data_IF_449276474905
#
_entry.id   IF_449276474905
#
_cell.length_a   1.000
_cell.length_b   1.000
_cell.length_c   1.000
_cell.angle_alpha   90.00
_cell.angle_beta   90.00
_cell.angle_gamma   90.00
#
_symmetry.space_group_name_H-M   'P 1'
#
loop_
_entity.id
_entity.type
_entity.pdbx_description
1 polymer ?
#
# COMPACT_ATOMS: atom_id res chain seq x y z
N UNK A 1 -19.43 23.32 36.25
CA UNK A 1 -19.60 22.17 35.68
C UNK A 1 -18.11 22.28 35.17
N UNK A 2 -17.53 21.90 35.76
CA UNK A 2 -15.66 21.22 36.03
C UNK A 2 -15.74 20.02 35.00
N UNK A 3 -15.09 19.89 33.82
CA UNK A 3 -14.42 18.62 33.13
C UNK A 3 -13.40 18.47 33.68
N UNK A 4 -13.42 16.97 34.13
CA UNK A 4 -12.54 16.12 34.79
C UNK A 4 -11.28 15.91 34.07
N UNK A 5 -10.12 16.37 34.49
CA UNK A 5 -8.65 16.68 33.75
C UNK A 5 -8.36 15.52 33.66
N UNK A 6 -8.98 14.61 34.75
CA UNK A 6 -8.51 12.97 34.64
C UNK A 6 -8.91 11.96 33.35
N UNK A 7 -9.95 12.29 33.42
CA UNK A 7 -10.40 11.73 32.01
C UNK A 7 -9.90 12.00 30.91
N UNK A 8 -9.77 13.48 30.52
CA UNK A 8 -8.49 14.24 29.62
C UNK A 8 -7.74 13.18 29.23
N UNK A 9 -6.48 13.13 30.69
CA UNK A 9 -5.51 12.38 30.71
C UNK A 9 -5.32 10.70 30.41
N UNK A 10 -6.72 9.87 30.93
CA UNK A 10 -7.27 8.84 30.41
C UNK A 10 -7.87 8.44 28.65
N UNK A 11 -8.29 9.38 28.52
CA UNK A 11 -8.34 9.49 27.42
C UNK A 11 -7.74 9.92 25.81
N UNK A 12 -6.48 10.45 26.33
CA UNK A 12 -5.09 10.72 25.87
C UNK A 12 -4.29 9.68 25.66
N UNK A 13 -4.20 8.70 27.05
CA UNK A 13 -2.97 7.86 27.33
C UNK A 13 -3.98 6.73 26.52
N UNK A 14 -4.71 6.33 26.40
CA UNK A 14 -5.86 5.13 25.50
C UNK A 14 -5.44 5.48 24.04
N UNK A 15 -5.70 6.77 23.80
CA UNK A 15 -5.46 7.11 22.26
C UNK A 15 -3.86 7.19 21.62
N UNK A 16 -2.73 7.20 22.89
CA UNK A 16 -1.45 7.18 22.52
C UNK A 16 -0.93 5.37 22.59
N UNK A 17 -2.06 4.90 23.09
CA UNK A 17 -1.52 3.36 23.24
C UNK A 17 -1.63 2.19 21.88
N UNK A 18 -2.35 2.87 21.04
CA UNK A 18 -2.38 2.35 19.44
C UNK A 18 -1.73 3.02 18.34
N UNK A 19 -1.26 4.10 18.08
CA UNK A 19 -0.34 4.20 17.27
C UNK A 19 1.38 3.57 17.29
N UNK A 20 1.04 2.64 16.61
CA UNK A 20 2.46 1.87 16.33
C UNK A 20 3.33 3.03 15.87
N UNK A 21 4.70 3.39 16.33
CA UNK A 21 5.25 4.70 15.99
C UNK A 21 5.80 3.74 14.42
N UNK A 22 6.63 4.44 13.58
CA UNK A 22 7.19 3.61 12.33
C UNK A 22 8.47 3.09 12.63
N UNK A 23 8.74 3.25 13.05
CA UNK A 23 10.26 1.83 13.75
C UNK A 23 9.57 0.89 14.24
N UNK A 24 8.52 0.82 15.19
CA UNK A 24 8.31 -0.67 16.08
C UNK A 24 7.19 -1.28 14.38
N UNK A 25 6.56 -0.75 13.63
CA UNK A 25 6.09 -0.90 12.66
C UNK A 25 6.47 -1.87 11.45
N UNK A 26 7.83 -0.76 10.95
CA UNK A 26 8.97 -1.68 10.30
C UNK A 26 9.64 -3.19 11.11
N UNK A 27 9.55 -3.00 12.15
CA UNK A 27 10.66 -4.18 12.74
C UNK A 27 9.56 -5.07 12.78
N UNK A 28 8.06 -4.81 12.54
CA UNK A 28 7.25 -6.20 12.89
C UNK A 28 7.24 -6.32 11.43
N UNK A 29 7.04 -5.58 10.28
CA UNK A 29 6.86 -5.77 9.24
C UNK A 29 7.93 -6.55 8.54
N UNK A 30 9.22 -6.33 8.82
CA UNK A 30 10.83 -7.30 8.63
C UNK A 30 10.19 -8.37 9.07
N UNK A 31 9.84 -8.66 10.12
CA UNK A 31 9.96 -9.82 10.85
C UNK A 31 8.63 -11.12 9.87
N UNK A 32 7.62 -10.00 9.26
CA UNK A 32 6.75 -11.10 8.52
C UNK A 32 7.00 -11.24 6.98
N UNK A 33 8.02 -10.20 6.64
CA UNK A 33 8.15 -10.11 4.77
C UNK A 33 9.34 -10.95 4.71
N UNK A 34 10.51 -10.79 5.88
CA UNK A 34 11.72 -11.33 5.23
C UNK A 34 12.01 -12.57 6.33
N UNK A 35 12.46 -13.65 5.79
CA UNK A 35 13.23 -13.56 4.21
C UNK A 35 12.48 -13.69 3.31
N UNK A 36 12.42 -13.44 1.70
CA UNK A 36 10.81 -13.42 1.30
C UNK A 36 11.10 -14.92 0.72
N UNK A 37 9.64 -15.50 0.89
CA UNK A 37 9.08 -16.58 0.17
C UNK A 37 8.79 -16.67 -0.96
N UNK A 38 9.56 -16.59 -2.01
CA UNK A 38 8.95 -16.82 -3.49
C UNK A 38 8.21 -17.68 -3.88
N UNK A 39 8.01 -18.94 -3.19
CA UNK A 39 7.07 -19.34 -3.29
C UNK A 39 5.20 -19.10 -2.63
N UNK A 40 5.60 -18.22 -1.65
CA UNK A 40 4.25 -17.53 -1.43
C UNK A 40 4.04 -16.46 -2.66
N UNK A 41 5.20 -15.68 -2.97
CA UNK A 41 4.52 -14.53 -3.96
C UNK A 41 3.85 -15.30 -5.40
N UNK A 42 4.78 -16.36 -5.67
CA UNK A 42 4.23 -17.36 -6.68
C UNK A 42 2.62 -17.67 -6.69
N UNK A 43 1.93 -17.41 -5.37
CA UNK A 43 0.68 -18.24 -4.92
C UNK A 43 0.21 -17.05 -4.84
N UNK A 44 0.34 -15.40 -4.78
CA UNK A 44 -0.43 -14.32 -4.69
C UNK A 44 -0.29 -14.34 -6.42
N UNK A 45 0.70 -14.20 -6.87
CA UNK A 45 0.34 -13.89 -8.17
C UNK A 45 -0.71 -14.41 -8.86
N UNK A 46 -0.46 -16.02 -8.76
CA UNK A 46 -1.58 -16.71 -9.30
C UNK A 46 -3.14 -16.59 -9.36
N UNK A 47 -2.82 -16.17 -7.72
CA UNK A 47 -4.37 -15.57 -7.29
C UNK A 47 -4.71 -14.94 -7.90
N UNK A 48 -3.75 -13.38 -8.00
CA UNK A 48 -4.28 -11.95 -8.12
C UNK A 48 -4.67 -12.25 -10.00
N UNK A 49 -3.80 -13.22 -10.54
CA UNK A 49 -4.01 -13.61 -12.41
C UNK A 49 -5.26 -14.34 -12.35
N UNK A 50 -5.99 -15.35 -11.22
CA UNK A 50 -7.50 -15.59 -11.02
C UNK A 50 -8.15 -14.76 -11.31
N UNK A 51 -7.79 -14.04 -10.29
CA UNK A 51 -9.17 -12.67 -10.15
C UNK A 51 -9.53 -11.79 -11.44
N UNK A 52 -7.74 -11.32 -11.99
CA UNK A 52 -8.69 -10.86 -13.43
C UNK A 52 -9.43 -11.68 -14.13
N UNK A 53 -8.74 -12.53 -14.28
CA UNK A 53 -9.35 -13.64 -15.08
C UNK A 53 -11.07 -13.68 -14.87
N UNK A 54 -11.48 -13.99 -13.15
CA UNK A 54 -12.68 -14.13 -13.31
C UNK A 54 -13.39 -12.75 -13.42
N UNK A 55 -12.99 -11.31 -13.18
CA UNK A 55 -13.60 -10.39 -13.57
C UNK A 55 -13.81 -10.09 -15.02
N UNK A 56 -13.28 -10.30 -15.76
CA UNK A 56 -13.01 -10.79 -17.44
C UNK A 56 -14.67 -11.23 -17.40
N UNK A 57 -14.29 -12.43 -17.19
CA UNK A 57 -15.45 -13.30 -17.48
C UNK A 57 -16.41 -13.16 -17.00
N UNK A 58 -16.27 -12.52 -16.12
CA UNK A 58 -17.93 -11.70 -15.08
C UNK A 58 -18.10 -10.34 -15.64
N UNK A 59 -17.51 -9.75 -16.94
CA UNK A 59 -17.90 -8.60 -17.18
C UNK A 59 -17.72 -7.36 -16.85
N UNK A 60 -16.49 -7.49 -15.44
CA UNK A 60 -16.28 -6.38 -14.59
C UNK A 60 -14.97 -5.88 -15.13
N UNK A 61 -15.12 -4.64 -15.25
CA UNK A 61 -14.45 -3.77 -15.87
C UNK A 61 -12.89 -3.76 -14.75
N UNK A 62 -11.82 -4.08 -15.21
CA UNK A 62 -10.93 -4.30 -13.86
C UNK A 62 -9.96 -2.94 -13.92
N UNK A 63 -9.35 -2.17 -12.97
CA UNK A 63 -8.37 -1.53 -12.96
C UNK A 63 -7.41 -1.68 -11.74
N UNK A 64 -5.93 -1.63 -11.58
CA UNK A 64 -4.88 -2.33 -10.61
C UNK A 64 -4.20 -1.08 -10.22
N UNK A 65 -4.38 -0.98 -8.97
CA UNK A 65 -3.61 0.12 -8.53
C UNK A 65 -2.52 -0.23 -7.50
N UNK A 66 -1.47 0.09 -7.76
CA UNK A 66 -0.36 -0.23 -7.04
C UNK A 66 -0.28 0.85 -5.92
N UNK A 67 -0.75 0.51 -4.62
CA UNK A 67 -1.01 1.87 -3.90
C UNK A 67 0.81 2.43 -2.87
N UNK A 68 0.52 3.49 -2.90
CA UNK A 68 1.92 4.26 -1.79
C UNK A 68 2.43 3.45 -0.73
N UNK A 69 3.78 3.58 -0.48
CA UNK A 69 4.20 2.73 0.71
C UNK A 69 5.34 3.79 0.74
N UNK A 70 5.54 4.16 2.44
CA UNK A 70 6.31 4.96 2.93
C UNK A 70 7.86 4.30 2.00
N UNK A 71 8.75 5.52 2.61
CA UNK A 71 10.21 5.21 1.48
C UNK A 71 11.00 4.09 2.86
N UNK A 72 10.86 4.18 4.15
CA UNK A 72 11.53 3.41 4.46
C UNK A 72 10.82 1.68 4.46
N UNK A 73 9.66 1.74 3.94
CA UNK A 73 9.21 0.14 3.84
C UNK A 73 9.76 -0.26 2.77
N UNK A 74 9.50 0.85 1.32
CA UNK A 74 10.38 0.41 0.56
C UNK A 74 11.89 -0.17 0.32
N UNK A 75 12.41 0.39 1.21
CA UNK A 75 13.79 0.27 1.44
C UNK A 75 13.90 -1.35 2.12
N UNK A 76 13.18 -1.80 2.69
CA UNK A 76 13.14 -3.54 2.98
C UNK A 76 13.65 -4.37 2.07
N UNK A 77 13.01 -3.88 0.87
CA UNK A 77 12.89 -5.31 0.03
C UNK A 77 14.33 -5.09 -1.10
N UNK A 78 15.16 -6.27 -1.39
CA UNK A 78 16.35 -5.92 -2.16
C UNK A 78 15.68 -5.43 -3.74
N UNK A 79 16.84 -4.15 -4.60
CA UNK A 79 16.37 -3.81 -5.57
C UNK A 79 15.75 -5.10 -6.42
N UNK A 80 16.56 -6.23 -6.70
CA UNK A 80 16.42 -7.07 -7.47
C UNK A 80 15.51 -7.63 -7.33
N UNK A 81 14.28 -8.00 -6.41
CA UNK A 81 13.68 -8.80 -6.04
C UNK A 81 12.62 -7.70 -6.38
N UNK A 82 12.59 -6.56 -6.17
CA UNK A 82 11.25 -5.18 -6.62
C UNK A 82 11.26 -5.14 -7.74
N UNK A 83 12.71 -5.29 -8.64
CA UNK A 83 12.15 -5.17 -10.05
C UNK A 83 11.72 -6.35 -10.93
N UNK A 84 11.96 -7.46 -10.04
CA UNK A 84 11.43 -9.08 -10.64
C UNK A 84 9.53 -8.83 -10.59
N UNK A 85 9.57 -8.21 -9.35
CA UNK A 85 7.89 -7.95 -8.86
C UNK A 85 7.31 -7.11 -9.90
N UNK A 86 8.26 -6.12 -10.30
CA UNK A 86 7.73 -5.02 -11.49
C UNK A 86 7.05 -5.56 -12.55
N UNK A 87 8.44 -6.09 -13.20
CA UNK A 87 7.97 -7.25 -14.39
C UNK A 87 7.11 -8.37 -14.41
N UNK A 88 6.74 -8.58 -13.32
CA UNK A 88 5.74 -9.47 -13.03
C UNK A 88 4.58 -9.20 -13.09
N UNK A 89 4.39 -8.08 -12.74
CA UNK A 89 2.71 -7.24 -12.31
C UNK A 89 2.56 -6.27 -13.39
N UNK A 90 3.55 -5.46 -14.09
CA UNK A 90 3.51 -5.29 -15.40
C UNK A 90 2.85 -6.21 -16.94
N UNK A 91 3.88 -6.72 -17.29
CA UNK A 91 3.48 -8.29 -17.58
C UNK A 91 2.26 -8.61 -17.51
N UNK A 92 1.72 -9.47 -16.49
CA UNK A 92 0.23 -10.40 -16.00
C UNK A 92 -0.88 -8.68 -16.66
N UNK A 93 -0.62 -7.72 -15.91
CA UNK A 93 -1.44 -6.33 -16.40
C UNK A 93 -1.70 -6.08 -18.05
N UNK A 94 -0.38 -6.20 -18.53
CA UNK A 94 -0.24 -5.95 -19.92
C UNK A 94 -1.12 -7.30 -20.64
N UNK A 95 -1.10 -8.42 -19.94
CA UNK A 95 -1.36 -9.42 -21.08
C UNK A 95 -2.82 -9.91 -20.88
N UNK A 96 -3.69 -9.33 -20.14
CA UNK A 96 -4.91 -8.65 -19.41
C UNK A 96 -5.29 -7.63 -19.74
N UNK A 97 -4.90 -6.84 -20.72
CA UNK A 97 -5.35 -5.61 -21.31
C UNK A 97 -5.76 -4.59 -20.33
N UNK A 98 -5.36 -4.98 -18.83
CA UNK A 98 -6.10 -4.07 -17.08
C UNK A 98 -4.96 -2.77 -17.03
N UNK A 99 -5.54 -1.82 -16.81
CA UNK A 99 -4.62 -0.53 -16.47
C UNK A 99 -4.03 -0.43 -15.27
N UNK A 100 -2.99 -0.48 -15.50
CA UNK A 100 -2.20 -0.24 -14.05
C UNK A 100 -1.81 1.19 -13.74
N UNK A 101 -1.84 1.90 -12.36
CA UNK A 101 -1.73 3.01 -11.81
C UNK A 101 -0.84 2.71 -10.80
N UNK A 102 0.31 3.26 -11.53
CA UNK A 102 1.25 3.13 -10.42
C UNK A 102 1.76 4.40 -9.46
N UNK A 103 1.86 4.09 -8.39
CA UNK A 103 2.07 5.03 -6.88
C UNK A 103 3.58 5.00 -6.46
N UNK A 104 4.75 4.66 -6.98
CA UNK A 104 6.07 4.38 -6.31
C UNK A 104 6.75 5.30 -5.08
N UNK A 105 7.54 4.38 -4.28
CA UNK A 105 7.68 5.22 -3.14
C UNK A 105 8.45 6.33 -3.41
N UNK A 106 8.66 7.29 -2.69
CA UNK A 106 9.67 8.54 -3.06
C UNK A 106 9.57 9.59 -4.11
N UNK A 107 8.66 9.67 -4.65
CA UNK A 107 8.17 10.16 -6.09
C UNK A 107 6.82 11.12 -5.39
N UNK A 108 5.61 10.90 -4.78
CA UNK A 108 4.49 11.53 -5.06
C UNK A 108 4.15 11.64 -3.17
N UNK A 109 5.09 10.87 -2.69
CA UNK A 109 4.48 10.92 -1.52
C UNK A 109 5.81 10.39 -0.40
N UNK A 110 5.83 11.32 1.19
CA UNK A 110 6.62 11.43 1.87
C UNK A 110 6.28 10.29 3.02
N UNK A 111 6.98 10.33 4.03
CA UNK A 111 6.72 9.65 5.20
C UNK A 111 5.92 10.35 6.16
N UNK A 112 5.65 11.50 5.83
CA UNK A 112 4.69 12.16 6.61
C UNK A 112 3.57 12.05 6.16
N UNK A 113 3.12 11.51 4.91
CA UNK A 113 2.15 11.02 4.30
C UNK A 113 1.18 9.59 4.81
N UNK A 114 1.63 9.08 5.70
CA UNK A 114 1.54 7.59 6.13
C UNK A 114 1.27 7.50 7.98
N UNK A 115 0.59 6.91 8.02
CA UNK A 115 -0.15 6.09 9.61
C UNK A 115 0.97 4.97 10.14
N UNK A 116 1.61 4.38 9.27
CA UNK A 116 2.41 3.80 9.49
C UNK A 116 3.16 3.03 7.90
N UNK A 117 3.70 2.27 8.14
CA UNK A 117 4.82 2.00 7.11
C UNK A 117 4.12 1.47 5.25
N UNK A 118 3.25 1.57 5.68
CA UNK A 118 2.71 0.99 4.40
C UNK A 118 0.91 1.55 4.30
N UNK A 119 0.18 2.12 5.24
CA UNK A 119 -1.01 2.55 5.40
C UNK A 119 -0.80 4.03 5.41
N UNK A 120 -1.40 5.16 4.21
CA UNK A 120 -1.49 6.38 4.22
C UNK A 120 -2.62 6.45 5.52
N UNK A 121 -1.73 8.11 6.23
CA UNK A 121 -3.15 8.71 7.09
C UNK A 121 -4.38 9.49 6.33
N UNK A 122 -4.78 10.20 6.83
CA UNK A 122 -6.03 10.89 6.31
C UNK A 122 -5.60 12.48 5.32
N UNK A 123 -4.11 12.91 5.81
CA UNK A 123 -4.13 13.89 4.97
C UNK A 123 -2.87 12.81 3.25
N UNK A 124 -2.11 12.39 3.35
CA UNK A 124 -1.74 11.25 2.35
C UNK A 124 -3.07 10.74 1.45
N UNK A 125 -4.21 9.95 2.28
CA UNK A 125 -4.95 9.67 1.64
C UNK A 125 -6.13 10.74 0.54
N UNK A 126 -6.22 11.56 0.98
CA UNK A 126 -6.72 13.30 0.31
C UNK A 126 -5.60 13.27 -0.61
N UNK A 127 -4.45 12.93 -0.99
CA UNK A 127 -3.74 13.26 -1.90
C UNK A 127 -3.68 12.40 -2.55
N UNK A 128 -3.62 11.07 -2.18
CA UNK A 128 -3.64 9.78 -2.92
C UNK A 128 -4.88 10.26 -4.03
N UNK A 129 -6.21 10.24 -3.21
CA UNK A 129 -7.33 10.70 -4.07
C UNK A 129 -7.21 11.94 -5.68
N UNK A 130 -6.81 12.95 -4.91
CA UNK A 130 -6.28 13.76 -6.06
C UNK A 130 -5.26 13.48 -7.41
N UNK A 131 -4.27 11.98 -7.15
CA UNK A 131 -3.25 11.77 -7.63
C UNK A 131 -3.95 10.55 -8.90
N UNK A 132 -4.94 9.64 -8.34
CA UNK A 132 -5.20 8.85 -8.92
C UNK A 132 -6.86 9.04 -9.25
N UNK A 133 -7.64 10.32 -9.29
CA UNK A 133 -8.66 11.03 -10.13
C UNK A 133 -7.58 11.74 -11.55
N UNK A 134 -6.29 12.35 -11.76
CA UNK A 134 -5.40 12.68 -12.48
C UNK A 134 -4.74 11.38 -13.36
N UNK A 135 -4.51 10.84 -12.71
CA UNK A 135 -3.94 9.19 -13.60
C UNK A 135 -5.12 8.96 -14.25
N UNK A 136 -6.26 8.50 -13.93
CA UNK A 136 -7.63 8.23 -14.26
C UNK A 136 -8.58 8.70 -15.18
N UNK A 137 -8.29 9.69 -14.87
CA UNK A 137 -9.02 11.27 -15.87
C UNK A 137 -8.25 11.16 -17.60
N UNK A 138 -6.78 10.59 -17.01
CA UNK A 138 -6.10 10.87 -18.96
C UNK A 138 -6.10 9.43 -19.65
N UNK A 139 -7.15 8.35 -18.96
CA UNK A 139 -7.10 7.19 -19.21
C UNK A 139 -8.95 6.90 -20.37
N UNK A 140 -9.63 8.62 -20.35
CA UNK A 140 -10.39 8.15 -21.54
C UNK A 140 -10.58 8.77 -22.32
#
# INVERSE_FOLDING_TARGET
MQFNLAEEKRVGLMKRRFRNDMQSDLVAYRKRYLPIDSAKLDREMQSFESLLDLCARSGIESKVVFMPVSSRNAGLLPGAFQEQFWQRLRSLTQARKVALYEFPPGKDFQDSDFEDSVHLNAEGAKKFWQCLKEQTAISR
#
